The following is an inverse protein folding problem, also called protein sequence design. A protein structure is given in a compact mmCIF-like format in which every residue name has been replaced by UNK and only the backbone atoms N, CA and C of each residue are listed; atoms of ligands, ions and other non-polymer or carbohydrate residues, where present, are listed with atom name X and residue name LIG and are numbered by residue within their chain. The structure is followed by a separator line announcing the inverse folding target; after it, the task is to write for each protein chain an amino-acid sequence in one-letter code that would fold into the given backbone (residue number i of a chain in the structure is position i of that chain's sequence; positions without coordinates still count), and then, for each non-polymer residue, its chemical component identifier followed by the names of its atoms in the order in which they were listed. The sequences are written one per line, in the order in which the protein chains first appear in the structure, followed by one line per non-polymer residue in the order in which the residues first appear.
data_IF_293084633554
#
_entry.id   IF_293084633554
#
_cell.length_a   1.000
_cell.length_b   1.000
_cell.length_c   1.000
_cell.angle_alpha   90.00
_cell.angle_beta   90.00
_cell.angle_gamma   90.00
#
_symmetry.space_group_name_H-M   'P 1'
#
loop_
_entity.id
_entity.type
_entity.pdbx_description
1 polymer ?
#
# COMPACT_ATOMS: atom_id res chain seq x y z
N UNK A 1 14.40 0.92 -39.70
CA UNK A 1 13.81 2.10 -39.15
C UNK A 1 13.22 2.38 -38.39
N UNK A 2 12.60 1.26 -37.28
CA UNK A 2 10.86 1.38 -36.57
C UNK A 2 11.39 2.15 -35.35
N UNK A 3 10.43 3.15 -34.90
CA UNK A 3 10.37 4.12 -33.69
C UNK A 3 9.87 3.21 -32.46
N UNK A 4 10.58 3.10 -31.37
CA UNK A 4 10.47 2.50 -30.40
C UNK A 4 9.33 4.17 -29.31
N UNK A 5 8.09 3.39 -30.10
CA UNK A 5 7.09 4.33 -28.91
C UNK A 5 6.10 3.47 -28.22
N UNK A 6 6.61 2.87 -27.25
CA UNK A 6 5.69 2.44 -26.32
C UNK A 6 5.85 2.48 -24.97
N UNK A 7 5.28 3.57 -24.48
CA UNK A 7 4.95 4.01 -23.19
C UNK A 7 4.83 2.74 -22.24
N UNK A 8 6.44 2.62 -21.25
CA UNK A 8 6.06 1.86 -20.56
C UNK A 8 5.17 2.29 -19.18
N UNK A 9 4.16 1.78 -19.14
CA UNK A 9 3.60 1.67 -17.91
C UNK A 9 4.37 1.07 -16.88
N UNK A 10 4.54 1.82 -15.74
CA UNK A 10 5.42 1.31 -14.65
C UNK A 10 4.43 0.09 -14.00
N UNK A 11 4.46 -1.08 -14.56
CA UNK A 11 3.87 -2.26 -13.87
C UNK A 11 4.49 -1.92 -12.12
N UNK A 12 3.48 -1.52 -11.61
CA UNK A 12 4.04 -1.32 -9.70
C UNK A 12 4.42 -2.88 -9.44
N UNK A 13 5.40 -2.96 -8.61
CA UNK A 13 5.93 -4.44 -8.29
C UNK A 13 4.82 -5.16 -7.71
N UNK A 14 3.99 -6.05 -8.15
CA UNK A 14 3.22 -7.00 -7.37
C UNK A 14 3.87 -7.87 -6.75
N UNK A 15 4.38 -6.86 -5.48
CA UNK A 15 4.70 -7.27 -3.98
C UNK A 15 3.60 -8.70 -3.29
N UNK A 16 3.47 -9.60 -3.57
CA UNK A 16 2.39 -10.87 -2.87
C UNK A 16 2.40 -10.30 -1.18
N UNK A 17 1.25 -10.28 -1.40
CA UNK A 17 1.04 -9.89 0.44
C UNK A 17 0.44 -8.34 0.66
N UNK A 18 1.15 -7.65 -0.08
CA UNK A 18 0.36 -5.75 0.18
C UNK A 18 -1.05 -5.59 -0.64
N UNK A 19 -1.57 -5.04 0.20
CA UNK A 19 -3.11 -5.04 -0.01
C UNK A 19 -2.89 -3.41 -0.90
N UNK A 20 -3.05 -2.88 -2.06
CA UNK A 20 -2.84 -1.77 -2.26
C UNK A 20 -4.30 -1.05 -2.32
N UNK A 21 -4.87 -1.57 -2.24
CA UNK A 21 -6.60 -0.95 -2.28
C UNK A 21 -7.51 -1.40 -1.12
N UNK A 22 -8.09 0.07 -0.52
CA UNK A 22 -8.46 -0.11 0.56
C UNK A 22 -9.61 1.51 0.53
N UNK A 23 -10.38 1.03 -0.43
CA UNK A 23 -11.63 2.43 -0.49
C UNK A 23 -12.57 3.11 0.46
N UNK A 24 -13.30 2.13 1.71
CA UNK A 24 -13.51 2.81 2.60
C UNK A 24 -13.32 2.12 4.03
N UNK A 25 -13.49 3.14 4.79
CA UNK A 25 -13.54 3.10 6.41
C UNK A 25 -13.63 1.51 6.81
N UNK A 26 -14.97 1.66 6.41
CA UNK A 26 -15.32 0.01 6.90
C UNK A 26 -14.85 -1.25 6.53
N UNK A 27 -13.79 -1.26 4.78
CA UNK A 27 -13.20 -1.96 4.17
C UNK A 27 -11.98 -2.15 4.97
N UNK A 28 -11.24 -1.32 5.59
CA UNK A 28 -10.11 -0.46 6.46
C UNK A 28 -10.39 -1.94 7.53
N UNK A 29 -11.50 -2.06 8.53
CA UNK A 29 -12.00 -2.37 9.74
C UNK A 29 -12.21 -3.96 9.48
N UNK A 30 -12.37 -4.49 8.36
CA UNK A 30 -12.78 -5.95 8.12
C UNK A 30 -11.50 -6.61 7.74
N UNK A 31 -10.48 -5.94 7.33
CA UNK A 31 -9.23 -6.67 7.28
C UNK A 31 -8.98 -7.31 8.34
N UNK A 32 -8.23 -8.58 7.15
CA UNK A 32 -8.02 -9.48 8.45
C UNK A 32 -6.51 -9.33 9.58
N UNK A 33 -6.15 -9.83 10.78
CA UNK A 33 -4.88 -9.32 11.74
C UNK A 33 -3.71 -9.71 11.23
N UNK A 34 -3.09 -9.07 10.89
CA UNK A 34 -1.60 -9.58 10.27
C UNK A 34 -1.32 -8.72 8.60
N UNK A 35 -2.78 -8.20 8.34
CA UNK A 35 -2.32 -8.07 6.99
C UNK A 35 -1.49 -6.97 7.19
N UNK A 36 -1.31 -6.86 5.72
CA UNK A 36 0.13 -5.52 5.18
C UNK A 36 -0.73 -4.91 4.31
N UNK A 37 -0.85 -3.66 4.33
CA UNK A 37 -1.33 -2.48 3.23
C UNK A 37 -0.80 -1.80 3.29
N UNK A 38 -0.47 -1.23 1.91
CA UNK A 38 0.54 0.40 1.79
C UNK A 38 0.43 0.30 0.50
N UNK A 39 1.05 1.34 -0.11
CA UNK A 39 1.42 1.92 -1.34
C UNK A 39 2.89 2.40 -1.54
N UNK A 40 3.03 2.73 -3.17
CA UNK A 40 4.31 2.80 -3.50
C UNK A 40 4.22 4.73 -3.76
N UNK A 41 3.28 5.42 -3.20
CA UNK A 41 3.13 6.96 -3.23
C UNK A 41 3.12 7.66 -2.01
N UNK A 42 3.99 7.07 -0.68
CA UNK A 42 3.98 7.69 0.47
C UNK A 42 2.77 7.71 1.62
N UNK A 43 1.76 6.53 1.21
CA UNK A 43 0.54 6.26 1.79
C UNK A 43 -0.62 7.36 1.31
N UNK A 44 -0.83 8.12 0.16
CA UNK A 44 -1.73 9.43 0.09
C UNK A 44 -2.12 8.38 -1.17
N UNK A 45 -2.28 7.08 -1.75
CA UNK A 45 -3.51 6.70 -1.90
C UNK A 45 -4.37 6.12 -1.11
N UNK A 46 -4.79 5.82 0.08
CA UNK A 46 -5.85 6.06 1.05
C UNK A 46 -6.35 7.48 1.24
N UNK A 47 -7.79 7.35 1.66
CA UNK A 47 -8.03 8.77 2.33
C UNK A 47 -7.83 8.71 3.64
N UNK A 48 -7.57 10.12 4.20
CA UNK A 48 -7.26 10.13 5.76
C UNK A 48 -8.38 9.33 6.80
N UNK A 49 -10.02 9.43 6.26
CA UNK A 49 -10.62 8.64 6.66
C UNK A 49 -9.67 6.62 7.28
N UNK A 50 -9.53 6.35 5.93
CA UNK A 50 -8.99 5.06 5.83
C UNK A 50 -7.94 5.08 6.72
N UNK A 51 -6.67 5.98 6.09
CA UNK A 51 -5.48 6.13 6.68
C UNK A 51 -5.86 5.93 8.63
N UNK A 52 -6.69 6.45 9.04
CA UNK A 52 -6.99 6.88 10.44
C UNK A 52 -6.92 5.31 11.23
N UNK A 53 -7.98 4.76 10.38
CA UNK A 53 -8.47 3.44 10.86
C UNK A 53 -7.39 2.52 10.82
N UNK A 54 -6.50 2.66 9.60
CA UNK A 54 -5.53 1.47 9.21
C UNK A 54 -4.40 1.92 10.56
N UNK A 55 -4.08 3.36 10.87
CA UNK A 55 -3.23 3.48 11.76
C UNK A 55 -3.93 3.24 13.64
N UNK A 56 -5.14 3.42 13.51
CA UNK A 56 -5.89 2.71 14.77
C UNK A 56 -5.40 1.46 15.39
N UNK A 57 -5.34 0.79 13.77
CA UNK A 57 -5.36 -0.92 13.98
C UNK A 57 -3.69 -1.18 13.98
N UNK A 58 -2.57 -0.81 14.16
CA UNK A 58 -1.71 -1.04 14.03
C UNK A 58 -0.68 -0.42 15.23
N UNK A 59 -0.01 -1.12 15.08
CA UNK A 59 1.27 -0.78 16.92
C UNK A 59 2.08 0.26 16.40
N UNK A 60 2.29 0.14 14.90
CA UNK A 60 3.76 0.66 14.80
C UNK A 60 3.35 2.29 13.34
N UNK A 61 2.38 1.76 13.17
CA UNK A 61 2.04 2.89 12.66
C UNK A 61 2.60 3.14 10.92
N UNK A 62 2.32 3.77 10.11
CA UNK A 62 3.01 4.02 8.83
C UNK A 62 4.80 3.75 8.59
N UNK A 63 5.36 2.98 8.13
CA UNK A 63 6.59 3.01 7.69
C UNK A 63 7.21 2.51 6.48
N UNK A 64 8.12 3.29 5.82
CA UNK A 64 8.81 3.05 4.92
C UNK A 64 9.46 1.68 5.03
N UNK A 65 9.83 1.16 3.91
CA UNK A 65 10.38 -0.10 3.69
C UNK A 65 10.98 -0.34 2.25
N UNK A 66 12.37 -0.59 1.76
CA UNK A 66 12.81 -1.25 0.23
C UNK A 66 11.97 -2.50 -0.03
N UNK A 67 11.69 -2.93 -0.98
CA UNK A 67 11.02 -4.46 -1.45
C UNK A 67 11.36 -4.04 -3.11
N UNK A 68 12.48 -4.76 -3.33
CA UNK A 68 12.83 -5.25 -4.58
C UNK A 68 12.78 -3.59 -5.51
N UNK A 69 14.17 -3.42 -4.40
CA UNK A 69 14.88 -1.75 -4.84
C UNK A 69 13.49 -0.87 -5.15
N UNK A 70 12.15 -0.79 -4.48
CA UNK A 70 11.22 0.26 -4.62
C UNK A 70 11.38 0.63 -2.98
N UNK A 71 11.17 1.74 -2.88
CA UNK A 71 10.16 2.05 -1.43
C UNK A 71 8.84 2.10 -1.46
N UNK A 72 8.49 1.31 -0.44
CA UNK A 72 7.00 1.35 -0.07
C UNK A 72 6.72 2.14 1.16
N UNK A 73 5.88 2.83 1.16
CA UNK A 73 5.03 3.28 2.79
C UNK A 73 4.12 2.52 2.73
N UNK A 74 4.18 1.62 4.13
CA UNK A 74 3.45 0.09 4.26
C UNK A 74 3.28 0.66 5.71
N UNK A 75 1.51 -0.19 6.08
CA UNK A 75 1.82 -0.21 8.04
C UNK A 75 1.06 -1.81 7.63
N UNK A 76 1.30 -2.31 9.20
CA UNK A 76 0.82 -3.87 9.47
C UNK A 76 0.03 -3.58 10.45
N UNK A 77 -1.26 -4.73 10.28
CA UNK A 77 -2.02 -4.67 11.21
C UNK A 77 -1.57 -5.70 12.69
N UNK A 78 -1.91 -5.27 13.60
CA UNK A 78 -2.08 -5.91 15.12
C UNK A 78 -2.34 -7.61 14.50
N UNK A 79 -2.05 -8.46 15.23
CA UNK A 79 -1.99 -10.19 14.76
C UNK A 79 -3.66 -10.38 15.67
#
# INVERSE_FOLDING_TARGET
MLISGNSAGKTSPDTPGIIKCVSSPAEARALPPGSVVGDLYGGVTFSDAVAHVLESRSLRGWREVAIADVSWTIIQLNR
#
